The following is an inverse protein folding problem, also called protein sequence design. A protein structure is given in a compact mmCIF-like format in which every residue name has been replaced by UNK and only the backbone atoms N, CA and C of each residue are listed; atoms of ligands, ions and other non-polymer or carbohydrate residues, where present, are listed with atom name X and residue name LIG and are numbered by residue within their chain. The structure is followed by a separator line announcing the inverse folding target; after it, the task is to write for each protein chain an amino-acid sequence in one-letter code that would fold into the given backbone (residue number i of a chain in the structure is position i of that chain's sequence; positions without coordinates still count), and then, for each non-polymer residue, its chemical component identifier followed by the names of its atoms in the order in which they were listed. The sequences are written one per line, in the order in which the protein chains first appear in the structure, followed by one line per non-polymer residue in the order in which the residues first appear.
data_IF_888973652200
#
_entry.id   IF_888973652200
#
_cell.length_a   1.000
_cell.length_b   1.000
_cell.length_c   1.000
_cell.angle_alpha   90.00
_cell.angle_beta   90.00
_cell.angle_gamma   90.00
#
_symmetry.space_group_name_H-M   'P 1'
#
loop_
_entity.id
_entity.type
_entity.pdbx_description
1 polymer ?
#
# COMPACT_ATOMS: atom_id res chain seq x y z
N UNK A 1 -6.80 20.46 14.92
CA UNK A 1 -6.22 20.42 13.77
C UNK A 1 -6.82 20.49 12.14
N UNK A 2 -6.31 21.11 11.33
CA UNK A 2 -7.32 21.00 10.13
C UNK A 2 -6.88 19.96 9.90
N UNK A 3 -8.08 19.20 9.52
CA UNK A 3 -7.81 17.32 8.88
C UNK A 3 -7.27 17.23 7.77
N UNK A 4 -6.78 15.88 7.47
CA UNK A 4 -6.24 15.41 6.06
C UNK A 4 -6.55 16.12 4.73
N UNK A 5 -6.31 17.12 3.97
CA UNK A 5 -6.58 17.55 2.62
C UNK A 5 -7.61 16.40 2.13
N UNK A 6 -7.09 15.35 2.10
CA UNK A 6 -7.89 13.93 1.37
C UNK A 6 -8.55 13.24 2.52
N UNK A 7 -9.71 12.36 1.91
CA UNK A 7 -10.09 11.60 2.21
C UNK A 7 -9.90 9.84 2.67
N UNK A 8 -9.26 9.98 1.88
CA UNK A 8 -8.11 8.52 2.48
C UNK A 8 -6.98 8.64 1.48
N UNK A 9 -5.78 7.51 2.06
CA UNK A 9 -4.81 7.41 1.21
C UNK A 9 -5.26 6.04 0.24
N UNK A 10 -3.70 6.32 -1.11
CA UNK A 10 -4.75 5.49 -1.53
C UNK A 10 -2.88 4.32 -1.98
N UNK A 11 -3.46 3.18 -2.22
CA UNK A 11 -2.60 2.16 -2.00
C UNK A 11 -2.24 1.90 -3.92
N UNK A 12 -1.18 1.41 -4.36
CA UNK A 12 -1.14 0.31 -5.67
C UNK A 12 0.12 -0.63 -5.71
N UNK A 13 -0.30 -1.94 -6.13
CA UNK A 13 0.53 -2.69 -6.71
C UNK A 13 1.26 -2.17 -8.10
N UNK A 14 2.80 -2.06 -8.36
CA UNK A 14 3.50 -1.50 -9.14
C UNK A 14 5.02 -1.42 -9.16
N UNK A 15 5.46 -0.77 -10.46
CA UNK A 15 6.78 -0.32 -10.46
C UNK A 15 6.75 1.28 -10.66
N UNK A 16 7.27 1.75 -9.63
CA UNK A 16 7.50 3.39 -9.38
C UNK A 16 9.06 3.91 -9.51
N UNK A 17 9.09 4.41 -10.41
CA UNK A 17 10.80 4.48 -10.60
C UNK A 17 12.22 3.24 -10.75
N UNK A 18 10.97 2.65 -11.77
CA UNK A 18 11.97 1.08 -11.76
C UNK A 18 12.02 0.22 -10.74
N UNK A 19 11.28 0.34 -9.32
CA UNK A 19 11.30 -0.48 -8.28
C UNK A 19 9.65 -0.83 -7.99
N UNK A 20 9.85 -2.25 -8.11
CA UNK A 20 8.14 -3.19 -8.12
C UNK A 20 8.15 -2.56 -6.44
N UNK A 21 6.80 -2.79 -5.86
CA UNK A 21 6.20 -2.75 -4.18
C UNK A 21 5.10 -2.24 -4.58
N UNK A 22 4.86 -2.43 -3.29
CA UNK A 22 3.54 -1.53 -2.87
C UNK A 22 3.85 -0.17 -2.27
N UNK A 23 3.13 0.76 -3.30
CA UNK A 23 3.42 2.04 -2.98
C UNK A 23 2.17 2.89 -2.28
N UNK A 24 2.62 3.55 -1.53
CA UNK A 24 1.41 4.75 -0.39
C UNK A 24 1.32 6.09 -1.04
N UNK A 25 0.46 6.56 -1.11
CA UNK A 25 -0.08 8.53 -1.25
C UNK A 25 -1.37 9.01 -0.40
N UNK A 26 -0.71 9.72 0.51
CA UNK A 26 -1.42 10.55 1.06
C UNK A 26 -1.98 11.83 0.09
N UNK A 27 -1.77 11.93 -0.94
CA UNK A 27 -1.83 13.69 -2.07
C UNK A 27 -2.45 12.68 -3.26
N UNK A 28 -3.17 12.01 -3.15
CA UNK A 28 -4.03 11.94 -4.48
C UNK A 28 -3.31 11.21 -5.28
N UNK A 29 -2.44 10.92 -5.14
CA UNK A 29 -1.37 10.38 -6.68
C UNK A 29 -0.12 10.86 -6.81
N UNK A 30 0.15 12.47 -6.21
CA UNK A 30 1.01 12.84 -6.58
C UNK A 30 2.94 12.39 -6.03
N UNK A 31 2.64 12.04 -4.93
CA UNK A 31 3.68 11.76 -4.46
C UNK A 31 3.44 10.07 -3.80
N UNK A 32 4.55 9.37 -4.06
CA UNK A 32 4.91 7.91 -3.57
C UNK A 32 5.84 7.53 -2.69
N UNK A 33 5.34 6.89 -1.71
CA UNK A 33 6.46 6.09 -0.84
C UNK A 33 6.38 4.66 -0.91
N UNK A 34 7.76 3.78 -0.76
CA UNK A 34 7.64 2.66 -1.07
C UNK A 34 7.05 2.19 0.20
N UNK A 35 5.87 1.20 0.38
CA UNK A 35 4.92 0.65 1.63
C UNK A 35 6.10 -0.71 2.29
N UNK A 36 6.41 -1.18 1.00
CA UNK A 36 6.61 -2.39 1.16
C UNK A 36 8.28 -2.33 1.44
N UNK A 37 9.11 -3.46 1.40
CA UNK A 37 10.76 -3.35 1.13
C UNK A 37 10.79 -5.24 0.02
N UNK A 38 12.08 -5.24 -0.10
CA UNK A 38 12.60 -6.11 -0.71
C UNK A 38 12.53 -7.71 -0.45
N UNK A 39 12.64 -7.66 0.93
CA UNK A 39 12.36 -9.00 2.04
C UNK A 39 10.49 -9.29 1.73
N UNK A 40 9.87 -8.64 1.37
CA UNK A 40 8.50 -8.54 1.96
C UNK A 40 7.72 -8.53 0.78
N UNK A 41 7.99 -9.25 -0.31
CA UNK A 41 7.19 -9.37 -1.51
C UNK A 41 6.22 -10.32 -1.67
N UNK A 42 5.75 -11.46 -0.83
CA UNK A 42 4.63 -11.84 -0.50
C UNK A 42 4.54 -13.03 -1.66
N UNK A 43 5.37 -13.72 -3.14
CA UNK A 43 5.60 -14.39 -3.90
C UNK A 43 4.37 -13.63 -4.74
N UNK A 44 4.26 -12.21 -5.08
CA UNK A 44 3.30 -11.46 -5.93
C UNK A 44 1.85 -11.53 -5.35
N UNK A 45 1.50 -9.80 -5.45
CA UNK A 45 0.00 -9.44 -4.97
C UNK A 45 -0.92 -9.47 -5.74
N UNK A 46 -2.03 -10.27 -5.94
CA UNK A 46 -3.12 -10.12 -6.47
C UNK A 46 -4.04 -9.17 -6.44
N UNK A 47 -4.60 -9.15 -5.11
CA UNK A 47 -5.47 -7.74 -4.32
C UNK A 47 -4.94 -7.33 -3.47
N UNK A 48 -5.43 -6.41 -3.26
CA UNK A 48 -4.95 -5.43 -1.92
C UNK A 48 -6.44 -4.88 -1.20
N UNK A 49 -6.81 -4.34 -0.11
CA UNK A 49 -7.60 -3.39 0.37
C UNK A 49 -6.93 -2.47 2.27
N UNK A 50 -7.41 -1.27 1.50
CA UNK A 50 -6.85 -0.55 2.82
C UNK A 50 -8.33 -0.51 3.92
N UNK A 51 -7.72 -0.24 4.94
CA UNK A 51 -8.55 -0.26 6.43
C UNK A 51 -9.32 1.32 6.43
N UNK A 52 -10.54 1.29 6.24
CA UNK A 52 -11.07 2.79 6.70
C UNK A 52 -11.06 2.73 7.77
N UNK A 53 -10.67 2.72 8.76
CA UNK A 53 -11.21 2.64 10.34
C UNK A 53 -9.18 3.17 11.18
N UNK A 54 -8.34 2.50 10.36
CA UNK A 54 -7.01 2.60 10.40
C UNK A 54 -6.42 2.90 9.99
N UNK A 55 -5.53 4.13 9.79
CA UNK A 55 -5.01 4.79 8.96
C UNK A 55 -3.68 4.64 8.63
N UNK A 56 -2.81 3.85 7.47
CA UNK A 56 -1.62 3.22 7.18
C UNK A 56 -2.22 1.80 7.01
N UNK A 57 -3.21 1.15 7.20
CA UNK A 57 -3.30 -0.50 7.38
C UNK A 57 -3.83 -1.03 5.87
N UNK A 58 -2.89 -1.83 5.38
CA UNK A 58 -3.61 -2.51 4.46
C UNK A 58 -3.60 -4.20 4.39
N UNK A 59 -4.37 -4.71 4.04
CA UNK A 59 -4.69 -6.15 3.61
C UNK A 59 -4.06 -6.79 2.26
N UNK A 60 -3.30 -7.40 2.55
CA UNK A 60 -2.50 -7.75 1.16
C UNK A 60 -2.50 -8.82 0.80
N UNK A 61 -3.20 -9.55 -0.28
CA UNK A 61 -3.14 -11.12 -0.96
C UNK A 61 -1.91 -12.21 -1.84
N UNK A 62 -0.95 -12.25 -0.57
CA UNK A 62 -0.25 -12.64 -1.15
C UNK A 62 -0.21 -13.96 -1.78
N UNK A 63 0.42 -14.33 -3.10
CA UNK A 63 0.32 -15.37 -3.74
C UNK A 63 0.78 -16.65 -2.98
N UNK A 64 0.22 -17.77 -2.51
CA UNK A 64 -0.06 -19.07 -1.83
C UNK A 64 0.72 -18.65 -0.34
N UNK A 65 0.37 -17.04 0.00
CA UNK A 65 1.42 -16.91 1.32
C UNK A 65 0.13 -16.71 2.46
N UNK A 66 -1.55 -17.02 1.81
CA UNK A 66 -2.35 -16.08 2.85
C UNK A 66 -2.64 -14.45 2.83
N UNK A 67 -3.26 -14.09 3.54
CA UNK A 67 -3.57 -12.39 3.79
C UNK A 67 -2.39 -12.02 4.93
N UNK A 68 -1.94 -10.98 4.34
CA UNK A 68 -0.86 -10.10 5.23
C UNK A 68 -1.64 -9.15 5.83
N UNK A 69 -1.10 -8.44 6.87
CA UNK A 69 -1.19 -7.00 6.77
C UNK A 69 -0.18 -6.33 7.33
N UNK A 70 0.02 -4.62 7.21
CA UNK A 70 1.19 -4.01 7.62
C UNK A 70 0.48 -2.51 7.83
N UNK A 71 0.93 -2.02 8.90
CA UNK A 71 0.59 0.11 8.65
C UNK A 71 2.22 0.39 8.83
#
# INVERSE_FOLDING_TARGET
AVGAPYSAAVYVVGVINGQWGIWASDNAGGTWTRFNDDNHQFGGIGSIAGDWNTYGRLYIAGGARGIQYAN
#
